data_IF_220463055459
#
_entry.id   IF_220463055459
#
_cell.length_a   1.000
_cell.length_b   1.000
_cell.length_c   1.000
_cell.angle_alpha   90.00
_cell.angle_beta   90.00
_cell.angle_gamma   90.00
#
_symmetry.space_group_name_H-M   'P 1'
#
loop_
_entity.id
_entity.type
_entity.pdbx_description
1 polymer ?
#
# COMPACT_ATOMS: atom_id res chain seq x y z
N UNK A 1 17.94 -18.71 18.92
CA UNK A 1 17.70 -19.63 17.80
C UNK A 1 16.54 -18.81 16.74
N UNK A 2 17.22 -18.45 15.46
CA UNK A 2 15.81 -17.96 14.35
C UNK A 2 14.82 -19.16 14.35
N UNK A 3 13.85 -18.43 15.21
CA UNK A 3 12.23 -18.99 14.92
C UNK A 3 12.20 -18.99 13.34
N UNK A 4 12.07 -19.78 12.54
CA UNK A 4 11.69 -20.03 11.01
C UNK A 4 10.08 -19.93 11.39
N UNK A 5 9.13 -20.27 12.37
CA UNK A 5 7.90 -19.97 12.61
C UNK A 5 7.38 -19.36 13.88
N UNK A 6 6.31 -18.53 13.77
CA UNK A 6 5.60 -17.75 15.08
C UNK A 6 4.66 -18.59 15.15
N UNK A 7 3.89 -17.93 16.30
CA UNK A 7 2.72 -18.84 16.91
C UNK A 7 1.47 -18.18 17.55
N UNK A 8 0.24 -18.53 16.56
CA UNK A 8 -0.75 -18.64 17.85
C UNK A 8 -0.77 -19.50 18.40
N UNK A 9 -2.02 -19.15 19.33
CA UNK A 9 -2.53 -20.23 20.32
C UNK A 9 -2.29 -21.76 20.07
N UNK A 10 -2.65 -21.73 19.01
CA UNK A 10 -3.05 -23.50 18.59
C UNK A 10 -2.55 -23.61 17.26
N UNK A 11 -1.84 -22.67 16.78
CA UNK A 11 -1.34 -23.01 15.46
C UNK A 11 0.19 -22.42 15.03
N UNK A 12 0.80 -22.35 14.68
CA UNK A 12 2.22 -22.24 13.91
C UNK A 12 2.41 -21.99 12.51
N UNK A 13 2.76 -20.65 12.34
CA UNK A 13 2.83 -20.32 11.03
C UNK A 13 4.07 -19.76 10.70
N UNK A 14 4.38 -19.20 9.11
CA UNK A 14 5.41 -18.74 8.53
C UNK A 14 5.08 -17.73 7.74
N UNK A 15 4.04 -16.71 7.59
CA UNK A 15 3.46 -16.33 6.91
C UNK A 15 4.08 -14.82 6.19
N UNK A 16 5.14 -14.84 5.17
CA UNK A 16 5.14 -13.58 5.02
C UNK A 16 5.07 -13.92 3.50
N UNK A 17 5.09 -12.22 3.41
CA UNK A 17 4.32 -11.28 2.37
C UNK A 17 5.13 -10.03 2.19
N UNK A 18 5.28 -10.20 0.62
CA UNK A 18 5.20 -8.84 0.19
C UNK A 18 4.42 -8.49 -0.77
N UNK A 19 4.75 -7.02 -0.07
CA UNK A 19 3.60 -6.30 -0.64
C UNK A 19 3.85 -4.67 -1.15
N UNK A 20 2.89 -5.00 -2.32
CA UNK A 20 3.74 -3.39 -3.33
C UNK A 20 2.00 -2.93 -3.43
N UNK A 21 1.98 -1.28 -2.44
CA UNK A 21 0.82 -0.93 -3.34
C UNK A 21 1.55 0.82 -3.99
N UNK A 22 0.88 1.75 -4.49
CA UNK A 22 0.85 3.30 -5.27
C UNK A 22 -0.27 3.75 -5.05
N UNK A 23 0.83 5.02 -4.68
CA UNK A 23 -0.52 6.37 -4.77
C UNK A 23 -1.13 6.16 -6.23
N UNK A 24 -2.56 6.63 -6.07
CA UNK A 24 -3.17 7.13 -7.05
C UNK A 24 -2.62 8.00 -8.36
N UNK A 25 -2.41 7.64 -9.47
CA UNK A 25 -1.89 7.90 -11.02
C UNK A 25 -0.31 7.85 -10.53
N UNK A 26 0.71 7.09 -9.52
CA UNK A 26 1.34 6.91 -9.44
C UNK A 26 2.05 8.43 -9.21
N UNK A 27 1.76 9.38 -8.44
CA UNK A 27 2.11 10.19 -7.99
C UNK A 27 3.30 10.29 -6.73
N UNK A 28 4.54 11.07 -7.22
CA UNK A 28 5.13 10.91 -6.54
C UNK A 28 5.59 11.23 -5.42
N UNK A 29 4.55 11.30 -4.32
CA UNK A 29 4.39 12.24 -3.56
C UNK A 29 4.97 11.78 -2.03
N UNK A 30 5.49 10.57 -1.97
CA UNK A 30 6.64 10.39 -1.19
C UNK A 30 8.10 10.64 -0.88
N UNK A 31 8.34 11.93 -0.63
CA UNK A 31 9.71 12.53 -0.88
C UNK A 31 9.65 13.54 0.68
N UNK A 32 10.77 14.06 1.33
CA UNK A 32 11.25 14.44 2.51
C UNK A 32 9.87 14.02 3.37
N UNK A 33 9.53 15.41 4.28
CA UNK A 33 8.47 14.71 5.07
C UNK A 33 7.20 13.68 5.25
N UNK A 34 6.76 13.76 4.12
CA UNK A 34 5.50 13.50 4.36
C UNK A 34 6.06 11.62 3.91
N UNK A 35 7.67 11.49 3.11
CA UNK A 35 8.15 9.90 3.16
C UNK A 35 8.75 9.31 4.60
N UNK A 36 9.07 10.25 5.27
CA UNK A 36 9.25 10.78 6.82
C UNK A 36 7.97 10.08 7.08
N UNK A 37 6.96 10.72 7.43
CA UNK A 37 5.90 10.37 8.12
C UNK A 37 5.02 9.15 7.71
N UNK A 38 4.78 8.80 6.36
CA UNK A 38 4.55 7.86 6.09
C UNK A 38 5.40 6.78 6.70
N UNK A 39 6.58 6.64 6.60
CA UNK A 39 6.96 5.56 7.24
C UNK A 39 7.13 5.44 8.68
N UNK A 40 7.01 6.44 9.66
CA UNK A 40 6.31 6.44 10.56
C UNK A 40 5.28 5.80 11.25
N UNK A 41 4.36 6.25 10.04
CA UNK A 41 2.64 5.98 10.49
C UNK A 41 2.00 4.50 9.96
N UNK A 42 2.85 3.74 9.35
CA UNK A 42 3.09 2.74 8.51
C UNK A 42 3.86 1.67 9.90
N UNK A 43 5.06 1.97 10.39
CA UNK A 43 5.96 1.11 11.72
C UNK A 43 4.88 1.02 13.15
N UNK A 44 3.98 2.38 13.09
CA UNK A 44 2.95 2.92 14.42
C UNK A 44 1.99 1.52 14.11
N UNK A 45 1.29 1.99 12.87
CA UNK A 45 0.32 0.77 12.50
C UNK A 45 0.72 -0.15 12.92
N UNK A 46 0.86 -0.95 12.15
CA UNK A 46 1.82 -2.37 12.38
C UNK A 46 2.12 -2.95 14.16
N UNK A 47 2.75 -2.08 14.79
CA UNK A 47 3.21 -2.31 16.20
C UNK A 47 1.78 -2.11 16.64
N UNK A 48 0.53 -2.02 16.31
CA UNK A 48 -0.39 -1.42 16.81
C UNK A 48 -1.60 -2.96 16.78
N UNK A 49 -0.69 -4.03 15.90
CA UNK A 49 -1.61 -5.09 15.86
C UNK A 49 -1.03 -6.21 16.21
N UNK A 50 -1.40 -6.95 17.13
CA UNK A 50 -1.13 -8.87 17.34
C UNK A 50 -1.27 -9.69 16.20
N UNK A 51 0.22 -9.85 16.04
CA UNK A 51 0.27 -11.15 14.23
C UNK A 51 0.77 -9.87 13.19
N UNK A 52 0.86 -8.86 13.32
CA UNK A 52 1.34 -8.07 12.14
C UNK A 52 3.15 -7.56 12.82
N UNK A 53 4.18 -7.74 11.85
CA UNK A 53 5.83 -7.60 12.03
C UNK A 53 5.90 -6.76 10.82
N UNK A 54 7.00 -6.21 10.71
CA UNK A 54 7.82 -5.44 9.68
C UNK A 54 8.60 -5.96 9.44
N UNK A 55 8.90 -6.76 8.49
CA UNK A 55 10.27 -7.58 8.26
C UNK A 55 11.25 -6.22 7.31
N UNK A 56 10.78 -5.43 6.55
CA UNK A 56 11.20 -4.58 5.66
C UNK A 56 10.04 -3.62 5.29
N UNK A 57 10.82 -2.83 5.19
CA UNK A 57 10.07 -1.05 4.74
C UNK A 57 11.10 -0.57 3.67
N UNK A 58 10.28 -0.32 2.50
CA UNK A 58 10.98 0.98 1.25
C UNK A 58 9.94 1.33 1.11
N UNK A 59 10.25 3.05 1.14
CA UNK A 59 9.24 3.74 0.46
C UNK A 59 10.33 4.77 -0.34
N UNK A 60 9.56 4.58 -1.82
CA UNK A 60 10.22 4.90 -2.68
C UNK A 60 9.16 6.27 -3.04
N UNK A 61 9.45 7.27 -4.06
CA UNK A 61 8.88 8.25 -4.43
C UNK A 61 7.23 7.90 -4.99
N UNK A 62 7.08 6.83 -5.48
CA UNK A 62 5.64 6.48 -5.88
C UNK A 62 5.50 5.14 -5.99
N UNK A 63 6.02 4.53 -4.85
CA UNK A 63 5.01 3.38 -4.92
C UNK A 63 5.72 2.94 -2.88
N UNK A 64 5.13 2.23 -2.41
CA UNK A 64 5.53 1.45 -1.04
C UNK A 64 6.04 -0.24 -1.28
N UNK A 65 6.63 -0.66 -0.81
CA UNK A 65 7.53 -2.04 -0.93
C UNK A 65 7.95 -2.22 0.87
N UNK A 66 6.43 -3.18 1.11
CA UNK A 66 6.39 -3.62 2.53
C UNK A 66 6.48 -5.16 2.28
N UNK A 67 7.69 -5.65 3.01
CA UNK A 67 8.00 -7.17 3.71
C UNK A 67 7.34 -7.26 4.84
N UNK A 68 6.68 -7.92 5.10
CA UNK A 68 5.94 -8.61 6.76
C UNK A 68 5.27 -9.77 6.95
N UNK A 69 5.57 -9.92 8.65
CA UNK A 69 4.50 -10.86 8.79
C UNK A 69 3.03 -11.14 9.44
N UNK A 70 2.26 -12.13 8.29
CA UNK A 70 0.72 -11.55 8.91
C UNK A 70 0.33 -12.86 9.00
N UNK A 71 0.11 -12.99 11.13
CA UNK A 71 -0.59 -14.22 11.09
C UNK A 71 -1.67 -14.41 10.18
N UNK A 72 -2.61 -16.04 10.62
CA UNK A 72 -3.12 -16.59 10.12
C UNK A 72 -4.70 -16.07 10.06
N UNK A 73 -4.40 -15.28 11.11
CA UNK A 73 -6.32 -14.73 11.85
C UNK A 73 -6.33 -13.86 10.81
N UNK A 74 -5.59 -13.06 10.17
CA UNK A 74 -5.70 -11.70 9.25
C UNK A 74 -5.63 -12.39 8.09
N UNK A 75 -6.74 -11.61 6.98
CA UNK A 75 -6.11 -12.06 4.95
C UNK A 75 -5.31 -10.61 5.05
N UNK A 76 -4.57 -10.74 4.04
CA UNK A 76 -3.83 -9.76 3.23
C UNK A 76 -5.00 -8.61 3.13
N UNK A 77 -5.79 -9.02 2.27
CA UNK A 77 -6.67 -8.00 1.65
C UNK A 77 -7.44 -6.66 3.39
N UNK A 78 -7.63 -7.76 4.28
CA UNK A 78 -7.70 -7.33 5.77
C UNK A 78 -6.52 -6.06 5.89
N UNK A 79 -5.46 -6.30 6.15
CA UNK A 79 -4.29 -6.11 6.45
C UNK A 79 -4.35 -4.79 5.55
N UNK A 80 -4.23 -4.73 4.04
CA UNK A 80 -4.08 -3.87 3.08
C UNK A 80 -5.00 -2.50 3.12
N UNK A 81 -6.35 -3.02 3.63
CA UNK A 81 -7.52 -2.49 3.86
C UNK A 81 -7.23 -1.28 5.38
N UNK A 82 -6.61 -2.14 6.30
CA UNK A 82 -6.36 -1.25 7.24
C UNK A 82 -5.37 -0.64 7.11
N UNK A 83 -4.24 -0.77 6.28
CA UNK A 83 -2.91 0.12 6.27
C UNK A 83 -3.05 1.66 5.18
N UNK A 84 -4.02 1.32 4.10
CA UNK A 84 -4.56 1.98 3.38
C UNK A 84 -5.52 3.01 4.19
N UNK A 85 -6.89 2.38 4.77
CA UNK A 85 -7.76 3.21 4.89
C UNK A 85 -6.68 4.16 6.24
N UNK A 86 -6.12 3.85 7.34
CA UNK A 86 -4.97 4.54 8.21
C UNK A 86 -4.41 5.93 7.52
N UNK A 87 -3.91 4.84 6.18
CA UNK A 87 -2.92 6.25 5.65
C UNK A 87 -3.56 7.19 4.88
N UNK A 88 -4.94 6.45 4.61
CA UNK A 88 -5.87 8.18 3.50
C UNK A 88 -5.50 9.54 4.06
N UNK A 89 -6.13 10.41 2.83
CA UNK A 89 -6.04 11.64 2.26
C UNK A 89 -6.50 12.28 3.85
N UNK A 90 -7.13 12.02 4.90
CA UNK A 90 -7.46 12.55 6.11
C UNK A 90 -6.31 12.68 6.79
N UNK A 91 -4.95 11.76 6.98
CA UNK A 91 -4.22 11.61 7.87
C UNK A 91 -2.87 12.63 7.07
N UNK A 92 -3.06 12.02 5.72
CA UNK A 92 -2.01 12.97 5.13
C UNK A 92 -2.57 14.85 4.34
N UNK A 93 -3.45 15.10 4.81
CA UNK A 93 -3.97 16.32 4.00
C UNK A 93 -3.54 17.40 4.75
N UNK A 94 -2.97 17.27 6.31
CA UNK A 94 -1.93 18.16 6.75
C UNK A 94 -0.99 18.77 5.96
N UNK A 95 -0.92 17.85 5.20
CA UNK A 95 0.09 18.65 3.61
C UNK A 95 -0.30 18.99 2.51
N UNK A 96 -0.41 20.35 2.94
CA UNK A 96 -1.30 21.15 1.83
C UNK A 96 -1.57 20.84 0.21
N UNK A 97 0.06 20.61 -0.15
CA UNK A 97 0.05 19.88 -1.75
C UNK A 97 -0.52 18.69 -2.10
N UNK A 98 -0.56 17.71 -1.13
CA UNK A 98 -1.41 16.63 -1.35
C UNK A 98 -2.92 16.77 -1.22
N UNK A 99 -3.80 17.83 -0.04
CA UNK A 99 -4.92 18.14 -0.71
C UNK A 99 -5.21 18.41 -2.05
N UNK A 100 -4.69 19.41 -2.67
CA UNK A 100 -5.03 20.01 -4.07
C UNK A 100 -5.02 18.97 -4.99
N UNK A 101 -4.07 18.17 -4.83
CA UNK A 101 -3.82 16.87 -5.63
C UNK A 101 -5.25 16.33 -5.56
N UNK A 102 -5.54 15.82 -4.35
CA UNK A 102 -6.34 14.47 -4.29
C UNK A 102 -7.76 14.92 -4.12
N UNK A 103 -8.23 16.05 -4.07
CA UNK A 103 -9.69 16.88 -3.75
C UNK A 103 -10.67 15.90 -2.82
N UNK A 104 -10.21 15.38 -1.66
CA UNK A 104 -11.13 14.49 -1.04
C UNK A 104 -10.96 13.19 -1.81
N UNK A 105 -10.41 12.67 -2.60
CA UNK A 105 -10.41 11.47 -2.86
C UNK A 105 -9.80 10.64 -2.57
N UNK A 106 -9.19 9.37 -2.93
CA UNK A 106 -8.91 8.37 -2.61
C UNK A 106 -7.38 8.47 -2.92
N UNK A 107 -6.40 8.84 -1.52
CA UNK A 107 -4.37 8.20 -1.59
C UNK A 107 -4.47 7.88 -2.51
N UNK A 108 -5.33 6.57 -2.34
CA UNK A 108 -4.25 5.09 -2.99
C UNK A 108 -4.65 4.81 -4.36
N UNK A 109 -3.95 4.37 -4.94
CA UNK A 109 -4.73 3.37 -6.33
C UNK A 109 -5.29 2.26 -6.05
N UNK A 110 -6.17 1.81 -6.23
CA UNK A 110 -6.66 0.04 -6.26
C UNK A 110 -5.86 -0.80 -6.66
N UNK A 111 -6.12 -1.69 -5.38
CA UNK A 111 -5.15 -2.57 -5.66
C UNK A 111 -3.76 -2.84 -5.09
N UNK A 112 -3.64 -3.71 -5.01
CA UNK A 112 -1.81 -4.37 -4.74
C UNK A 112 -1.14 -5.34 -5.52
N UNK A 113 0.21 -5.26 -5.17
CA UNK A 113 0.77 -6.36 -5.58
C UNK A 113 1.09 -7.13 -4.47
N UNK A 114 1.29 -8.42 -4.32
CA UNK A 114 1.00 -9.44 -3.54
C UNK A 114 2.01 -10.64 -3.59
N UNK A 115 3.03 -11.66 -3.01
CA UNK A 115 3.74 -12.30 -3.47
C UNK A 115 4.13 -12.75 -1.64
N UNK A 116 3.94 -14.39 -1.94
CA UNK A 116 4.51 -14.79 -0.79
C UNK A 116 6.40 -15.58 -0.92
N UNK A 117 7.00 -15.39 -2.75
CA UNK A 117 8.13 -15.42 -2.87
C UNK A 117 9.09 -14.52 -2.69
N UNK A 118 8.62 -13.66 -2.89
CA UNK A 118 9.35 -12.23 -2.88
C UNK A 118 9.16 -11.64 -4.20
N UNK A 119 9.44 -10.26 -4.28
CA UNK A 119 9.03 -9.72 -5.75
C UNK A 119 10.45 -8.78 -5.54
N UNK A 120 11.41 -8.70 -6.88
CA UNK A 120 12.08 -7.87 -7.38
C UNK A 120 11.76 -6.79 -7.94
N UNK A 121 13.28 -5.71 -8.54
CA UNK A 121 12.73 -4.00 -8.24
C UNK A 121 11.67 -4.26 -9.97
N UNK A 122 12.32 -5.25 -10.82
CA UNK A 122 11.34 -5.40 -12.54
C UNK A 122 10.30 -5.82 -11.92
N UNK A 123 10.16 -6.48 -11.03
CA UNK A 123 8.89 -6.86 -10.85
C UNK A 123 8.01 -5.90 -10.19
N UNK A 124 8.32 -4.88 -9.19
CA UNK A 124 7.96 -3.76 -8.31
C UNK A 124 7.67 -2.93 -9.59
N UNK A 125 8.45 -2.66 -10.78
CA UNK A 125 8.53 -1.52 -11.95
C UNK A 125 7.47 -1.96 -12.61
N UNK A 126 7.15 -2.86 -13.39
CA UNK A 126 5.84 -3.36 -14.06
C UNK A 126 4.88 -3.22 -13.73
N UNK A 127 4.90 -3.78 -12.04
CA UNK A 127 3.65 -3.40 -11.27
C UNK A 127 3.18 -2.01 -11.49
N UNK A 128 3.94 -1.26 -10.83
CA UNK A 128 3.88 0.42 -10.87
C UNK A 128 3.38 0.87 -12.42
N UNK A 129 3.82 0.45 -13.14
CA UNK A 129 3.28 0.50 -14.56
C UNK A 129 2.22 0.72 -15.11
N UNK A 130 1.79 -0.80 -14.81
CA UNK A 130 0.50 -1.79 -14.95
C UNK A 130 -0.61 -0.96 -14.11
N UNK A 131 -0.26 -0.06 -13.03
CA UNK A 131 -1.13 0.46 -11.81
C UNK A 131 -1.47 1.98 -12.84
N UNK A 132 -0.75 2.16 -13.17
CA UNK A 132 -0.81 3.99 -13.79
C UNK A 132 -1.84 3.56 -15.46
N UNK A 133 -1.15 2.57 -16.01
CA UNK A 133 -2.41 2.28 -17.31
C UNK A 133 -3.65 1.88 -17.25
N UNK A 134 -3.38 1.01 -16.08
CA UNK A 134 -4.97 0.70 -15.39
C UNK A 134 -5.88 1.82 -14.85
N UNK A 135 -5.26 2.98 -14.29
CA UNK A 135 -6.10 3.79 -13.37
C UNK A 135 -6.93 4.77 -15.26
N UNK A 136 -5.67 5.39 -15.96
CA UNK A 136 -6.09 6.23 -17.28
C UNK A 136 -7.08 5.48 -18.12
N UNK A 137 -7.34 3.86 -18.08
CA UNK A 137 -8.12 3.11 -19.42
C UNK A 137 -9.29 3.47 -18.47
N UNK A 138 -9.45 3.19 -17.05
CA UNK A 138 -11.13 3.27 -16.34
C UNK A 138 -10.95 4.93 -16.24
N UNK A 139 -10.38 6.09 -16.37
CA UNK A 139 -10.69 7.22 -16.40
C UNK A 139 -11.14 7.44 -17.38
N UNK A 140 -10.40 7.48 -18.55
CA UNK A 140 -11.05 7.24 -20.31
C UNK A 140 -12.62 6.52 -20.41
N UNK A 141 -13.01 5.55 -19.63
CA UNK A 141 -13.89 4.70 -20.07
C UNK A 141 -15.22 5.30 -19.09
N UNK A 142 -14.77 5.81 -17.70
CA UNK A 142 -15.66 6.79 -17.56
C UNK A 142 -16.32 8.15 -18.02
N UNK A 143 -14.95 9.13 -18.77
CA UNK A 143 -14.88 10.19 -19.58
C UNK A 143 -16.14 10.17 -20.70
N UNK A 144 -15.91 8.82 -21.15
CA UNK A 144 -16.67 8.33 -22.53
C UNK A 144 -18.62 8.26 -22.14
N UNK A 145 -18.26 7.38 -20.83
CA UNK A 145 -19.36 7.46 -20.78
C UNK A 145 -20.22 9.03 -20.06
N UNK A 146 -19.63 9.82 -19.49
CA UNK A 146 -20.37 10.70 -19.27
C UNK A 146 -20.48 11.49 -20.73
N UNK A 147 -19.50 11.85 -21.59
CA UNK A 147 -19.80 12.25 -23.18
C UNK A 147 -21.49 11.74 -23.63
N UNK A 148 -21.26 10.66 -23.67
CA UNK A 148 -22.26 9.76 -24.17
C UNK A 148 -23.97 10.34 -23.44
N UNK A 149 -24.42 10.80 -22.13
CA UNK A 149 -25.56 11.44 -21.74
C UNK A 149 -25.63 12.81 -21.59
N UNK A 150 -25.08 13.33 -22.48
CA UNK A 150 -25.16 14.97 -22.73
C UNK A 150 -25.77 14.95 -24.37
#
# INVERSE_FOLDING_TARGET
MSKRFRRLSHSIYECKYHLVFCPKYRYPIFEGEIKAYTEREIEKLISQKEGLEIIELNIQSDHVHLVMWIAPKYSVSQVMGYLKGKLALRRLSRYERLGKQYWGRHLWGRGYCVSTIGIDETRIREYVRWQEKKQKEIEQLQGKLFDETE
#
